data_IF_481642331011
#
_entry.id   IF_481642331011
#
_cell.length_a   1.000
_cell.length_b   1.000
_cell.length_c   1.000
_cell.angle_alpha   90.00
_cell.angle_beta   90.00
_cell.angle_gamma   90.00
#
_symmetry.space_group_name_H-M   'P 1'
#
loop_
_entity.id
_entity.type
_entity.pdbx_description
1 polymer ?
#
# COMPACT_ATOMS: atom_id res chain seq x y z
N UNK A 1 -7.25 18.31 -15.77
CA UNK A 1 -7.84 17.35 -15.01
C UNK A 1 -8.98 17.79 -14.14
N UNK A 2 -10.25 17.71 -14.96
CA UNK A 2 -11.45 18.19 -13.92
C UNK A 2 -11.63 17.68 -12.68
N UNK A 3 -12.69 17.56 -11.93
CA UNK A 3 -12.90 17.86 -10.77
C UNK A 3 -13.50 16.09 -10.62
N UNK A 4 -14.43 15.80 -12.02
CA UNK A 4 -15.03 14.50 -12.30
C UNK A 4 -13.96 13.52 -12.80
N UNK A 5 -12.93 13.85 -13.63
CA UNK A 5 -11.51 12.45 -13.58
C UNK A 5 -11.33 11.76 -12.53
N UNK A 6 -10.78 13.07 -11.73
CA UNK A 6 -10.48 12.47 -10.49
C UNK A 6 -11.17 11.44 -9.49
N UNK A 7 -12.37 11.71 -9.64
CA UNK A 7 -13.75 10.86 -9.22
C UNK A 7 -13.62 9.56 -9.86
N UNK A 8 -13.55 9.83 -11.15
CA UNK A 8 -14.14 8.38 -11.95
C UNK A 8 -12.33 7.17 -11.50
N UNK A 9 -11.24 8.05 -11.25
CA UNK A 9 -10.18 7.01 -10.86
C UNK A 9 -10.14 6.51 -9.28
N UNK A 10 -11.01 7.43 -8.59
CA UNK A 10 -11.63 6.68 -7.20
C UNK A 10 -12.49 5.87 -7.08
N UNK A 11 -13.28 5.43 -8.08
CA UNK A 11 -14.31 4.35 -8.18
C UNK A 11 -13.53 2.70 -7.99
N UNK A 12 -12.89 2.92 -8.28
CA UNK A 12 -11.96 1.10 -7.88
C UNK A 12 -12.20 0.93 -6.52
N UNK A 13 -12.65 -0.19 -6.30
CA UNK A 13 -12.35 -1.47 -4.91
C UNK A 13 -12.57 -0.45 -3.64
N UNK A 14 -13.89 0.19 -3.52
CA UNK A 14 -14.26 -0.06 -1.88
C UNK A 14 -15.14 -1.33 -2.14
N UNK A 15 -13.99 -2.57 -2.56
CA UNK A 15 -14.51 -3.63 -1.68
C UNK A 15 -14.74 -3.68 -0.43
N UNK A 16 -16.07 -3.93 0.49
CA UNK A 16 -15.22 -4.27 1.73
C UNK A 16 -14.29 -5.36 1.69
N UNK A 17 -13.22 -5.18 1.70
CA UNK A 17 -11.95 -6.02 1.93
C UNK A 17 -11.81 -6.07 3.26
N UNK A 18 -12.34 -7.05 4.20
CA UNK A 18 -12.00 -7.46 5.73
C UNK A 18 -10.15 -7.22 5.86
N UNK A 19 -10.36 -6.83 6.62
CA UNK A 19 -9.11 -5.47 6.90
C UNK A 19 -7.94 -7.03 7.34
N UNK A 20 -8.05 -7.98 7.39
CA UNK A 20 -7.38 -9.63 6.88
C UNK A 20 -6.59 -9.57 5.32
N UNK A 21 -7.40 -9.18 4.65
CA UNK A 21 -7.13 -9.58 3.28
C UNK A 21 -6.32 -8.14 2.84
N UNK A 22 -6.46 -7.26 3.38
CA UNK A 22 -5.20 -6.21 3.40
C UNK A 22 -4.11 -6.64 4.25
N UNK A 23 -4.06 -7.11 5.11
CA UNK A 23 -2.62 -7.71 5.81
C UNK A 23 -1.60 -8.71 4.94
N UNK A 24 -2.82 -9.60 4.42
CA UNK A 24 -1.84 -11.01 3.58
C UNK A 24 -1.92 -10.59 2.07
N UNK A 25 -2.15 -8.90 2.14
CA UNK A 25 -1.52 -8.18 0.44
C UNK A 25 -0.62 -7.89 0.71
N UNK A 26 -0.09 -6.76 1.98
CA UNK A 26 0.77 -6.16 2.92
C UNK A 26 1.90 -7.09 2.91
N UNK A 27 1.59 -8.24 3.62
CA UNK A 27 2.71 -9.32 4.07
C UNK A 27 3.49 -9.86 2.43
N UNK A 28 2.30 -9.76 1.51
CA UNK A 28 3.26 -10.50 0.34
C UNK A 28 3.86 -9.62 -0.40
N UNK A 29 3.80 -8.06 -0.21
CA UNK A 29 4.22 -7.35 -0.97
C UNK A 29 5.54 -6.96 0.28
N UNK A 30 5.47 -7.02 1.09
CA UNK A 30 7.24 -6.82 2.09
C UNK A 30 7.62 -8.36 1.71
N UNK A 31 7.30 -9.24 1.77
CA UNK A 31 8.14 -10.28 1.18
C UNK A 31 9.00 -10.44 -0.08
N UNK A 32 7.89 -9.52 -1.38
CA UNK A 32 8.12 -9.09 -2.46
C UNK A 32 9.29 -8.18 -2.49
N UNK A 33 9.25 -6.97 -1.96
CA UNK A 33 10.25 -5.81 -1.62
C UNK A 33 11.20 -6.51 -0.77
N UNK A 34 11.69 -7.58 0.07
CA UNK A 34 12.61 -7.69 0.69
C UNK A 34 13.36 -8.97 -0.53
N UNK A 35 12.44 -9.49 -1.22
CA UNK A 35 13.76 -10.37 -1.76
C UNK A 35 14.18 -9.84 -3.27
N UNK A 36 13.88 -8.47 -3.60
CA UNK A 36 14.01 -7.86 -4.63
C UNK A 36 15.10 -6.98 -4.05
N UNK A 37 15.70 -6.93 -2.71
CA UNK A 37 16.06 -5.83 -2.04
C UNK A 37 16.15 -4.50 -2.11
N UNK A 38 14.45 -3.77 -2.57
CA UNK A 38 14.16 -3.11 -2.54
C UNK A 38 14.45 -1.66 -1.56
N UNK A 39 14.62 -0.91 -1.79
CA UNK A 39 14.51 0.50 -1.04
C UNK A 39 13.12 1.03 -0.50
N UNK A 40 12.13 0.29 -1.55
CA UNK A 40 10.90 0.15 -0.65
C UNK A 40 10.82 -0.53 0.09
N UNK A 41 9.98 0.24 1.52
CA UNK A 41 9.90 -0.39 2.83
C UNK A 41 8.31 0.27 2.50
N UNK A 42 7.54 -1.25 3.79
CA UNK A 42 6.54 -0.69 3.86
C UNK A 42 6.08 -1.02 5.67
N UNK A 43 5.97 0.63 6.19
CA UNK A 43 5.72 0.73 7.78
C UNK A 43 4.03 0.61 8.40
N UNK A 44 3.93 -0.79 9.16
CA UNK A 44 2.41 -0.56 10.16
C UNK A 44 2.79 0.49 11.03
N UNK A 45 1.29 1.47 10.39
CA UNK A 45 1.68 2.37 11.48
C UNK A 45 0.08 2.35 12.42
N UNK A 46 0.11 1.75 13.83
CA UNK A 46 -0.60 1.42 14.69
C UNK A 46 -2.03 2.66 14.79
N UNK A 47 -3.13 1.60 14.67
CA UNK A 47 -4.60 2.70 14.35
C UNK A 47 -5.03 3.24 13.10
N UNK A 48 -3.76 3.51 12.29
CA UNK A 48 -3.93 4.04 11.01
C UNK A 48 -3.89 3.37 9.77
N UNK A 49 -3.01 2.32 9.70
CA UNK A 49 -2.72 1.36 8.87
C UNK A 49 -1.39 1.57 7.90
N UNK A 50 -0.77 1.42 7.17
CA UNK A 50 0.35 1.35 6.20
C UNK A 50 1.01 2.32 5.82
N UNK A 51 2.04 2.90 5.62
CA UNK A 51 2.64 3.51 5.08
C UNK A 51 4.31 3.34 3.93
N UNK A 52 4.19 3.67 2.94
CA UNK A 52 5.41 3.28 2.30
C UNK A 52 6.51 4.29 2.50
N UNK A 53 7.84 3.77 2.21
CA UNK A 53 8.83 4.74 2.84
C UNK A 53 10.28 4.34 1.97
N UNK A 54 10.87 5.10 0.94
CA UNK A 54 11.67 5.03 0.61
C UNK A 54 13.08 5.40 1.09
N UNK A 55 13.87 4.04 1.89
CA UNK A 55 14.94 4.15 2.21
C UNK A 55 15.85 4.84 1.37
N UNK A 56 16.83 5.97 1.50
CA UNK A 56 17.76 6.05 0.46
C UNK A 56 19.18 5.67 1.48
N UNK A 57 19.65 4.43 0.73
CA UNK A 57 21.13 3.94 0.90
C UNK A 57 22.44 4.95 0.86
N UNK A 58 22.49 5.52 1.56
CA UNK A 58 23.96 6.64 1.56
C UNK A 58 25.02 5.40 1.95
#
# INVERSE_FOLDING_TARGET
>A
MSRDQLLEYTKYDYLESDDRVVDVHIKNLRKKLDNFESDLKILTVRGLGYRALYEENF
#
